data_IF_779999114762
#
_entry.id   IF_779999114762
#
_cell.length_a   1.000
_cell.length_b   1.000
_cell.length_c   1.000
_cell.angle_alpha   90.00
_cell.angle_beta   90.00
_cell.angle_gamma   90.00
#
_symmetry.space_group_name_H-M   'P 1'
#
loop_
_entity.id
_entity.type
_entity.pdbx_description
1 polymer ?
#
# COMPACT_ATOMS: atom_id res chain seq x y z
N UNK A 1 21.34 -16.62 4.77
CA UNK A 1 22.13 -15.81 5.03
C UNK A 1 21.33 -15.43 6.98
N UNK A 2 22.30 -15.95 7.95
CA UNK A 2 21.78 -16.46 9.03
C UNK A 2 21.60 -14.96 9.48
N UNK A 3 22.10 -13.47 9.17
CA UNK A 3 21.99 -12.30 9.97
C UNK A 3 20.83 -11.80 9.83
N UNK A 4 19.87 -12.42 8.16
CA UNK A 4 18.46 -12.14 8.34
C UNK A 4 17.38 -13.04 8.78
N UNK A 5 18.07 -14.31 9.05
CA UNK A 5 17.07 -15.62 10.06
C UNK A 5 16.96 -14.86 11.03
N UNK A 6 17.99 -14.70 11.50
CA UNK A 6 18.08 -14.25 12.89
C UNK A 6 17.67 -12.55 13.08
N UNK A 7 17.34 -11.80 12.66
CA UNK A 7 16.56 -10.80 12.26
C UNK A 7 15.33 -10.70 12.51
N UNK A 8 14.85 -11.94 11.76
CA UNK A 8 13.21 -11.91 11.94
C UNK A 8 12.34 -12.27 12.66
N UNK A 9 13.24 -13.63 13.16
CA UNK A 9 13.04 -14.45 14.51
C UNK A 9 13.26 -13.43 15.76
N UNK A 10 14.03 -12.70 15.93
CA UNK A 10 13.85 -11.53 16.62
C UNK A 10 13.10 -10.37 16.43
N UNK A 11 12.41 -9.84 15.24
CA UNK A 11 11.14 -9.56 15.21
C UNK A 11 9.85 -9.79 15.49
N UNK A 12 9.93 -11.24 15.43
CA UNK A 12 8.62 -11.95 16.06
C UNK A 12 8.41 -12.11 17.23
N UNK A 13 9.40 -12.47 17.61
CA UNK A 13 9.38 -12.08 19.29
C UNK A 13 8.93 -10.67 19.64
N UNK A 14 9.80 -9.75 18.92
CA UNK A 14 9.58 -8.09 19.83
C UNK A 14 7.79 -8.08 19.91
N UNK A 15 7.45 -8.64 18.46
CA UNK A 15 5.84 -8.77 17.89
C UNK A 15 5.09 -9.49 18.59
N UNK A 16 5.22 -10.43 19.67
CA UNK A 16 4.63 -11.01 20.44
C UNK A 16 3.17 -10.67 20.55
N UNK A 17 2.88 -10.05 21.02
CA UNK A 17 1.17 -9.63 21.25
C UNK A 17 0.51 -8.85 19.91
N UNK A 18 1.03 -8.50 18.72
CA UNK A 18 0.89 -8.35 17.54
C UNK A 18 0.44 -9.39 16.64
N UNK A 19 -1.07 -8.95 16.17
CA UNK A 19 -1.87 -10.11 15.48
C UNK A 19 -0.68 -10.23 14.32
N UNK A 20 -0.95 -12.10 13.78
CA UNK A 20 -0.58 -12.65 12.96
C UNK A 20 -0.48 -11.73 11.83
N UNK A 21 -1.52 -11.28 11.16
CA UNK A 21 -1.78 -10.58 9.72
C UNK A 21 -1.04 -9.09 9.57
N UNK A 22 -0.72 -8.58 10.55
CA UNK A 22 -0.09 -7.49 11.00
C UNK A 22 1.43 -8.04 10.69
N UNK A 23 1.77 -8.77 11.54
CA UNK A 23 3.46 -8.87 11.41
C UNK A 23 3.50 -9.64 10.14
N UNK A 24 2.88 -10.28 9.10
CA UNK A 24 3.03 -10.84 7.88
C UNK A 24 3.35 -9.70 7.30
N UNK A 25 2.51 -8.74 7.19
CA UNK A 25 2.57 -7.56 6.10
C UNK A 25 3.46 -6.99 6.25
N UNK A 26 4.00 -6.66 7.42
CA UNK A 26 4.64 -5.70 7.96
C UNK A 26 6.31 -6.74 7.07
N UNK A 27 6.45 -7.92 7.51
CA UNK A 27 7.60 -8.89 7.37
C UNK A 27 7.62 -8.64 5.88
N UNK A 28 6.66 -8.72 4.77
CA UNK A 28 6.52 -8.84 3.67
C UNK A 28 6.91 -7.60 2.93
N UNK A 29 7.13 -6.49 3.61
CA UNK A 29 7.45 -5.09 3.02
C UNK A 29 8.58 -5.02 2.69
N UNK A 30 9.51 -3.62 2.29
CA UNK A 30 10.51 -4.01 1.42
C UNK A 30 11.38 -3.47 2.89
N UNK A 31 11.39 -3.08 3.78
CA UNK A 31 11.98 -3.02 4.99
C UNK A 31 12.31 -3.55 5.88
N UNK A 32 14.01 -3.81 5.78
CA UNK A 32 14.24 -4.79 6.71
C UNK A 32 14.56 -4.42 8.15
N UNK A 33 15.31 -3.22 8.08
CA UNK A 33 14.88 -2.36 9.72
C UNK A 33 14.27 -2.92 10.66
N UNK A 34 14.99 -3.83 11.47
CA UNK A 34 13.97 -4.11 12.64
C UNK A 34 12.96 -3.20 13.42
N UNK A 35 13.70 -1.89 13.63
CA UNK A 35 13.02 -0.97 14.68
C UNK A 35 11.97 -0.24 13.91
N UNK A 36 12.30 -0.22 12.91
CA UNK A 36 10.93 0.63 11.90
C UNK A 36 9.99 -0.72 11.43
N UNK A 37 10.33 -1.88 11.20
CA UNK A 37 8.93 -2.72 11.60
C UNK A 37 8.46 -3.11 12.40
N UNK A 38 9.31 -3.01 13.53
CA UNK A 38 8.21 -2.49 15.29
C UNK A 38 7.42 -1.13 15.18
N UNK A 39 8.10 -0.47 14.60
CA UNK A 39 7.11 1.07 14.58
C UNK A 39 5.81 0.83 13.65
N UNK A 40 6.39 0.08 12.54
CA UNK A 40 5.05 -0.21 11.11
C UNK A 40 3.79 -0.91 11.67
N UNK A 41 4.92 -2.35 13.08
CA UNK A 41 3.84 -2.60 13.11
C UNK A 41 3.08 -2.06 14.54
N UNK A 42 3.83 -1.51 14.65
CA UNK A 42 2.56 -0.47 16.43
C UNK A 42 1.69 0.12 15.41
N UNK A 43 2.15 1.12 14.71
CA UNK A 43 1.22 2.25 13.92
C UNK A 43 -0.17 1.56 13.65
N UNK A 44 0.05 0.21 13.11
CA UNK A 44 -0.18 -0.25 12.17
C UNK A 44 -1.62 -0.99 13.31
N UNK A 45 -1.18 -1.58 14.61
CA UNK A 45 -2.03 -2.27 15.43
C UNK A 45 -3.05 -1.01 15.97
N UNK A 46 -2.21 0.28 16.73
CA UNK A 46 -2.92 1.52 16.75
C UNK A 46 -4.13 2.10 15.82
N UNK A 47 -3.63 2.29 14.94
CA UNK A 47 -4.34 2.54 13.50
C UNK A 47 -6.13 1.36 13.48
N UNK A 48 -5.97 -0.24 14.24
CA UNK A 48 -6.72 -0.68 13.72
C UNK A 48 -7.66 -0.51 14.80
N UNK A 49 -7.81 0.69 15.72
CA UNK A 49 -8.51 0.34 16.52
C UNK A 49 -9.45 1.74 16.19
N UNK A 50 -8.74 2.00 14.95
CA UNK A 50 -9.90 3.37 14.23
C UNK A 50 -11.18 3.22 13.24
N UNK A 51 -12.39 3.45 13.21
CA UNK A 51 -13.30 3.21 12.35
C UNK A 51 -12.82 3.10 10.81
N UNK A 52 -11.63 3.98 10.42
CA UNK A 52 -11.45 4.04 8.87
C UNK A 52 -10.31 3.46 8.97
N UNK A 53 -9.73 2.40 9.37
CA UNK A 53 -8.77 1.81 9.38
C UNK A 53 -9.14 0.37 8.31
N UNK A 54 -10.17 -0.17 8.27
CA UNK A 54 -10.90 -1.11 7.66
C UNK A 54 -10.94 -1.00 5.94
N UNK A 55 -11.96 0.15 5.67
CA UNK A 55 -11.73 0.46 4.63
C UNK A 55 -10.88 0.75 4.04
N UNK A 56 -9.98 1.54 4.39
CA UNK A 56 -8.70 2.31 4.00
C UNK A 56 -7.98 0.82 3.37
N UNK A 57 -7.96 0.28 4.17
CA UNK A 57 -6.66 -1.27 4.34
C UNK A 57 -7.95 -2.10 2.95
N UNK A 58 -9.05 -1.76 3.10
CA UNK A 58 -9.38 -2.84 2.16
C UNK A 58 -8.96 -2.07 0.39
N UNK A 59 -9.08 -0.63 0.25
CA UNK A 59 -8.99 0.48 -0.90
C UNK A 59 -7.48 0.00 -0.93
N UNK A 60 -6.26 0.16 0.13
CA UNK A 60 -5.20 -0.07 -0.08
C UNK A 60 -4.73 -2.02 -0.97
N UNK A 61 -5.62 -2.64 -0.23
CA UNK A 61 -5.08 -4.35 -0.37
C UNK A 61 -5.81 -4.44 -2.08
N UNK A 62 -6.98 -3.78 -2.34
CA UNK A 62 -7.46 -4.00 -3.81
C UNK A 62 -6.23 -3.34 -4.58
N UNK A 63 -5.59 -2.11 -4.75
CA UNK A 63 -4.52 -1.74 -5.15
C UNK A 63 -3.14 -2.34 -5.27
N UNK A 64 -2.84 -2.97 -4.30
CA UNK A 64 -2.27 -3.95 -4.21
C UNK A 64 -2.55 -5.19 -5.20
N UNK A 65 -3.20 -5.79 -4.91
CA UNK A 65 -3.86 -6.73 -5.97
C UNK A 65 -3.71 -6.54 -7.44
N UNK A 66 -4.16 -5.37 -7.57
CA UNK A 66 -4.43 -4.79 -9.27
C UNK A 66 -2.59 -4.81 -9.68
N UNK A 67 -2.19 -3.90 -8.87
CA UNK A 67 -1.20 -3.72 -9.50
C UNK A 67 0.21 -5.01 -9.31
N UNK A 68 0.04 -6.01 -9.18
CA UNK A 68 0.28 -7.07 -9.49
C UNK A 68 0.03 -7.30 -10.86
N UNK A 69 -0.87 -7.45 -11.17
CA UNK A 69 -1.14 -7.71 -13.24
C UNK A 69 -0.40 -6.79 -13.79
N UNK A 70 0.55 -6.02 -13.21
CA UNK A 70 1.05 -4.98 -14.13
C UNK A 70 1.79 -5.83 -15.45
N UNK A 71 2.01 -5.54 -16.09
CA UNK A 71 3.52 -6.21 -17.17
C UNK A 71 4.50 -5.34 -17.56
N UNK A 72 5.53 -5.72 -17.44
CA UNK A 72 6.92 -4.88 -17.52
C UNK A 72 7.06 -3.65 -16.64
N UNK A 73 7.45 -2.55 -17.55
CA UNK A 73 7.92 -1.14 -16.58
C UNK A 73 6.83 -0.39 -16.42
N UNK A 74 6.38 -0.05 -15.48
CA UNK A 74 5.09 0.42 -15.11
C UNK A 74 5.73 2.35 -15.14
N UNK A 75 5.36 2.84 -16.24
CA UNK A 75 4.78 3.88 -16.66
C UNK A 75 3.79 5.07 -16.31
N UNK A 76 3.56 6.04 -16.05
CA UNK A 76 2.18 6.55 -16.37
C UNK A 76 2.25 7.31 -17.16
N UNK A 77 1.30 7.72 -18.48
CA UNK A 77 1.05 8.45 -19.34
C UNK A 77 0.05 9.50 -19.30
N UNK A 78 0.41 10.60 -18.67
CA UNK A 78 -1.28 11.50 -18.65
C UNK A 78 -1.75 11.82 -19.96
N UNK A 79 -1.15 11.50 -20.98
CA UNK A 79 -2.19 11.61 -22.44
C UNK A 79 -3.41 10.34 -22.09
N UNK A 80 -2.91 9.23 -21.22
CA UNK A 80 -4.19 8.29 -21.72
C UNK A 80 -5.04 8.52 -20.62
N UNK A 81 -5.02 9.54 -19.67
CA UNK A 81 -6.32 9.62 -18.96
C UNK A 81 -8.05 9.98 -19.55
N UNK A 82 -8.64 9.38 -19.21
CA UNK A 82 -10.11 9.35 -19.87
C UNK A 82 -10.95 10.39 -18.63
N UNK A 83 -10.59 10.31 -17.24
CA UNK A 83 -10.97 10.85 -16.46
C UNK A 83 -10.16 11.63 -15.59
N UNK A 84 -11.18 12.80 -15.08
CA UNK A 84 -10.51 13.31 -13.64
C UNK A 84 -9.90 12.42 -12.64
N UNK A 85 -10.84 11.24 -11.68
CA UNK A 85 -10.35 10.66 -11.17
C UNK A 85 -8.56 10.05 -11.23
N UNK A 86 -8.36 9.43 -13.06
CA UNK A 86 -7.01 8.58 -13.25
C UNK A 86 -5.96 10.03 -12.77
N UNK A 87 -6.38 11.78 -12.74
CA UNK A 87 -5.54 12.33 -12.54
C UNK A 87 -5.37 12.23 -11.49
N UNK A 88 -6.55 12.66 -10.51
CA UNK A 88 -6.45 12.89 -9.20
C UNK A 88 -5.65 11.91 -8.48
N UNK A 89 -5.37 10.60 -8.92
CA UNK A 89 -5.04 9.68 -8.08
C UNK A 89 -3.39 9.66 -8.27
N UNK A 90 -3.28 9.86 -9.85
CA UNK A 90 -1.59 10.35 -10.31
C UNK A 90 -0.97 11.51 -9.96
N UNK A 91 -1.40 12.17 -9.62
CA UNK A 91 -0.83 13.80 -9.17
C UNK A 91 -0.92 13.25 -7.27
N UNK A 92 -1.88 12.90 -7.07
CA UNK A 92 -1.53 12.42 -5.19
C UNK A 92 -0.69 10.98 -5.19
N UNK A 93 -0.23 10.28 -5.82
CA UNK A 93 0.57 9.40 -5.69
C UNK A 93 1.83 9.77 -6.12
N UNK A 94 1.98 10.76 -7.12
CA UNK A 94 3.38 11.76 -7.16
C UNK A 94 3.56 12.48 -6.29
N UNK A 95 2.79 13.39 -5.46
CA UNK A 95 3.19 14.34 -4.55
C UNK A 95 2.80 13.31 -3.10
N UNK A 96 3.19 12.29 -2.98
CA UNK A 96 2.68 11.20 -2.29
C UNK A 96 4.31 10.98 -1.29
N UNK A 97 4.79 11.78 -0.40
CA UNK A 97 6.17 11.56 0.04
C UNK A 97 6.37 11.34 1.61
N UNK A 98 5.88 9.95 1.57
CA UNK A 98 5.79 9.08 2.44
C UNK A 98 6.82 9.57 3.92
N UNK A 99 7.30 10.61 4.68
CA UNK A 99 7.83 10.83 5.46
C UNK A 99 7.27 10.90 7.30
N UNK A 100 8.48 10.77 8.15
CA UNK A 100 8.07 11.13 9.32
C UNK A 100 7.81 9.77 10.61
N UNK A 101 7.23 9.42 11.09
CA UNK A 101 7.15 8.58 11.92
C UNK A 101 6.40 6.87 10.88
N UNK A 102 6.16 6.17 11.48
CA UNK A 102 5.65 5.12 10.76
C UNK A 102 3.62 5.76 10.66
N UNK A 103 3.45 5.63 11.78
CA UNK A 103 2.66 6.30 12.33
C UNK A 103 2.22 7.64 11.46
N UNK A 104 2.61 8.71 11.10
CA UNK A 104 2.31 9.38 10.07
C UNK A 104 2.23 9.13 8.53
N UNK A 105 3.35 8.67 8.32
CA UNK A 105 3.15 7.99 6.73
C UNK A 105 2.01 6.76 6.90
N UNK A 106 1.47 6.19 7.78
CA UNK A 106 0.28 5.36 7.37
C UNK A 106 -0.98 6.53 7.59
N UNK A 107 -1.12 7.87 8.16
CA UNK A 107 -2.38 8.74 8.06
C UNK A 107 -2.40 9.31 6.40
N UNK A 108 -1.03 9.06 6.19
CA UNK A 108 -0.66 9.92 4.55
C UNK A 108 -0.97 8.96 3.68
N UNK A 109 -1.14 7.89 3.76
CA UNK A 109 -1.31 6.72 2.95
C UNK A 109 -3.36 6.45 3.29
N UNK A 110 -3.48 6.93 4.47
CA UNK A 110 -5.14 6.68 4.90
C UNK A 110 -5.57 7.40 3.80
N UNK A 111 -5.32 8.64 4.22
CA UNK A 111 -5.77 10.16 3.30
C UNK A 111 -5.93 9.73 1.90
N UNK A 112 -5.38 9.10 1.20
CA UNK A 112 -5.75 8.51 -0.18
C UNK A 112 -6.80 7.64 -0.76
N UNK A 113 -7.38 7.72 0.98
CA UNK A 113 -8.55 6.31 0.71
C UNK A 113 -9.84 6.63 -0.43
N UNK A 114 -10.02 7.86 0.25
CA UNK A 114 -11.16 8.26 -0.86
C UNK A 114 -10.81 8.69 -2.02
N UNK A 115 -9.69 8.65 -2.63
CA UNK A 115 -9.70 9.38 -3.63
C UNK A 115 -9.32 7.98 -4.68
N UNK A 116 -8.33 7.05 -3.57
CA UNK A 116 -8.40 5.67 -4.42
C UNK A 116 -9.89 4.94 -4.99
N UNK A 117 -10.73 5.26 -3.68
CA UNK A 117 -12.25 4.61 -3.77
C UNK A 117 -13.21 4.92 -4.97
N UNK A 118 -12.45 6.73 -5.03
CA UNK A 118 -13.04 7.42 -6.09
C UNK A 118 -12.64 7.14 -7.67
N UNK A 119 -11.68 6.94 -7.60
CA UNK A 119 -10.76 6.06 -9.04
C UNK A 119 -11.73 4.54 -9.46
N UNK A 120 -11.77 3.82 -8.31
CA UNK A 120 -12.38 2.73 -8.61
C UNK A 120 -14.00 2.75 -9.17
N UNK A 121 -14.29 3.25 -8.13
CA UNK A 121 -16.08 3.94 -8.64
C UNK A 121 -15.95 4.31 -10.17
N UNK A 122 -15.34 5.01 -10.87
CA UNK A 122 -15.44 5.99 -11.78
C UNK A 122 -14.85 5.33 -12.84
N UNK A 123 -13.72 4.26 -12.59
CA UNK A 123 -12.80 4.13 -13.84
C UNK A 123 -12.35 2.07 -13.77
N UNK A 124 -12.91 2.09 -15.14
CA UNK A 124 -12.73 0.06 -15.30
C UNK A 124 -11.22 0.00 -15.74
N UNK A 125 -10.38 0.01 -14.05
CA UNK A 125 -9.03 -0.58 -14.41
C UNK A 125 -8.68 -1.36 -15.25
N UNK A 126 -9.67 -2.40 -15.35
CA UNK A 126 -9.59 -3.41 -16.72
C UNK A 126 -9.94 -3.46 -17.54
N UNK A 127 -9.74 -1.54 -18.56
CA UNK A 127 -10.69 -1.65 -19.44
C UNK A 127 -9.87 -2.56 -20.75
N UNK A 128 -10.64 -2.19 -21.76
CA UNK A 128 -10.52 -3.25 -23.08
C UNK A 128 -8.84 -2.48 -23.40
N UNK A 129 -9.09 -1.35 -23.64
CA UNK A 129 -8.25 -1.10 -24.61
C UNK A 129 -6.64 -1.54 -23.44
N UNK A 130 -5.89 -1.82 -24.12
CA UNK A 130 -4.27 -2.23 -23.20
C UNK A 130 -3.18 -1.26 -23.10
N UNK A 131 -3.25 -0.30 -23.90
CA UNK A 131 -2.70 1.06 -22.79
C UNK A 131 -3.34 1.42 -22.20
N UNK A 132 -4.67 2.08 -22.08
CA UNK A 132 -5.29 2.66 -20.77
C UNK A 132 -5.49 1.58 -19.73
N UNK A 133 -5.17 0.71 -19.94
CA UNK A 133 -5.21 -0.48 -18.84
C UNK A 133 -3.96 -0.35 -18.57
N UNK A 134 -2.78 -1.16 -19.11
CA UNK A 134 -1.62 -0.73 -18.90
C UNK A 134 -0.98 0.67 -17.68
N UNK A 135 -1.69 1.45 -18.51
CA UNK A 135 -1.36 3.40 -17.71
C UNK A 135 -2.60 2.76 -16.13
N UNK A 136 -3.44 2.42 -16.38
CA UNK A 136 -3.82 2.86 -14.92
C UNK A 136 -3.66 1.37 -13.75
N UNK A 137 -2.99 0.26 -14.29
CA UNK A 137 -2.37 -0.52 -13.23
C UNK A 137 -0.77 0.59 -13.06
N UNK A 138 -0.45 1.22 -14.06
CA UNK A 138 0.76 1.65 -13.89
C UNK A 138 0.89 2.53 -12.45
N UNK A 139 -0.38 3.41 -12.31
CA UNK A 139 -0.83 4.35 -11.15
C UNK A 139 -1.07 3.65 -10.00
N UNK A 140 -1.61 2.70 -10.17
CA UNK A 140 -1.83 1.61 -8.99
C UNK A 140 -0.42 0.77 -8.31
N UNK A 141 0.10 0.56 -8.97
CA UNK A 141 1.81 -0.16 -9.00
C UNK A 141 2.84 1.17 -8.71
N UNK A 142 2.79 2.24 -8.69
CA UNK A 142 3.43 4.12 -8.50
C UNK A 142 2.88 4.07 -6.50
N UNK A 143 1.73 3.77 -6.31
CA UNK A 143 1.23 3.95 -5.07
C UNK A 143 1.46 2.86 -4.14
N UNK A 144 1.44 1.18 -4.86
CA UNK A 144 1.55 0.22 -3.78
C UNK A 144 3.38 0.09 -3.53
N UNK A 145 4.50 1.09 -4.48
CA UNK A 145 5.27 0.65 -4.20
C UNK A 145 5.81 1.67 -3.07
N UNK A 146 5.48 2.97 -2.88
CA UNK A 146 5.16 3.66 -2.05
C UNK A 146 4.80 3.19 -0.65
N UNK A 147 3.72 2.35 -1.04
CA UNK A 147 3.12 1.86 0.52
C UNK A 147 3.69 0.35 1.17
N UNK A 148 4.51 -0.46 -0.24
CA UNK A 148 5.28 -1.74 0.64
C UNK A 148 6.79 -1.36 1.93
N UNK A 149 6.65 0.12 1.30
CA UNK A 149 7.88 0.46 2.35
C UNK A 149 7.21 0.29 4.02
N UNK A 150 6.07 0.24 4.11
CA UNK A 150 5.66 0.41 5.49
C UNK A 150 5.06 -1.31 5.22
N UNK A 151 4.37 -1.92 4.44
CA UNK A 151 3.21 -3.19 4.84
C UNK A 151 2.87 -3.53 3.60
N UNK A 152 2.84 -4.72 3.21
CA UNK A 152 2.04 -5.32 1.91
C UNK A 152 0.50 -5.11 2.86
N UNK A 153 0.14 -4.50 2.23
CA UNK A 153 -1.72 -4.39 3.17
C UNK A 153 -2.91 -4.96 2.41
N UNK A 154 -2.43 -5.67 1.62
CA UNK A 154 -2.91 -7.19 1.00
C UNK A 154 -3.00 -8.23 1.58
N UNK A 155 -1.70 -8.21 2.64
CA UNK A 155 -1.71 -9.41 3.97
C UNK A 155 -2.62 -9.06 5.28
N UNK A 156 -3.06 -8.07 5.14
CA UNK A 156 -3.52 -7.65 6.51
C UNK A 156 -5.27 -7.94 6.27
N UNK A 157 -5.90 -8.79 7.26
CA UNK A 157 -7.24 -9.33 7.23
C UNK A 157 -7.87 -8.48 8.02
N UNK A 158 -9.18 -7.76 7.22
CA UNK A 158 -10.13 -7.01 7.97
C UNK A 158 -11.51 -7.38 8.13
N UNK A 159 -11.41 -9.03 8.36
CA UNK A 159 -12.61 -9.34 8.37
C UNK A 159 -12.93 -9.37 10.13
#
# INVERSE_FOLDING_TARGET
LVGSEMCIRDSDKMMGSTPKDIKEAVLAGSNFVVADMLEAASALVEASKEEDFKPSVESLSRAFNLAEKVEGVATVDSALFENDQEKALAEAVETLALSGSASQQLKQLFALSPVIDAFFENTMVMAEDQAVRQNRLAILSHLTQKAAKLARFNQINTK
#
